data_IF_134412227519
#
_entry.id   IF_134412227519
#
_cell.length_a   1.000
_cell.length_b   1.000
_cell.length_c   1.000
_cell.angle_alpha   90.00
_cell.angle_beta   90.00
_cell.angle_gamma   90.00
#
_symmetry.space_group_name_H-M   'P 1'
#
loop_
_entity.id
_entity.type
_entity.pdbx_description
1 polymer ?
#
# COMPACT_ATOMS: atom_id res chain seq x y z
N UNK A 1 -0.70 -6.68 13.87
CA UNK A 1 0.16 -6.74 12.99
C UNK A 1 -0.11 -6.29 11.87
N UNK A 2 -1.26 -6.82 11.22
CA UNK A 2 -2.13 -6.37 9.71
C UNK A 2 -2.06 -4.35 9.75
N UNK A 3 -3.04 -4.27 10.17
CA UNK A 3 -3.10 -2.65 10.80
C UNK A 3 -1.96 -2.33 10.83
N UNK A 4 -0.93 -2.29 11.55
CA UNK A 4 0.22 -1.72 11.77
C UNK A 4 1.10 -1.60 10.38
N UNK A 5 1.02 -2.81 9.78
CA UNK A 5 1.98 -3.08 8.28
C UNK A 5 1.55 -2.54 6.66
N UNK A 6 -0.20 -2.61 6.75
CA UNK A 6 -0.87 -2.02 5.79
C UNK A 6 -1.56 -0.97 6.06
N UNK A 7 -1.61 0.09 7.07
CA UNK A 7 -2.29 1.23 7.36
C UNK A 7 -1.25 2.21 7.95
N UNK A 8 -0.54 1.44 9.48
CA UNK A 8 -0.19 2.62 9.94
C UNK A 8 1.01 3.08 9.31
N UNK A 9 1.79 1.91 9.10
CA UNK A 9 3.35 2.46 8.24
C UNK A 9 3.54 3.39 6.89
N UNK A 10 2.31 2.39 6.02
CA UNK A 10 2.01 3.01 4.55
C UNK A 10 2.03 4.44 4.55
N UNK A 11 0.58 4.86 5.28
CA UNK A 11 -0.21 5.77 5.28
C UNK A 11 0.30 7.13 5.62
N UNK A 12 1.59 7.28 6.74
CA UNK A 12 2.13 8.00 6.58
C UNK A 12 3.63 7.96 5.74
N UNK A 13 4.19 6.89 5.52
CA UNK A 13 5.16 7.03 4.68
C UNK A 13 4.98 7.54 3.21
N UNK A 14 3.91 7.41 2.84
CA UNK A 14 3.47 7.92 1.41
C UNK A 14 2.89 9.32 1.99
N UNK A 15 2.31 9.41 2.56
CA UNK A 15 2.19 11.35 2.74
C UNK A 15 3.20 11.91 3.12
N UNK A 16 4.80 11.52 3.63
CA UNK A 16 5.42 11.89 4.11
C UNK A 16 6.68 12.05 2.81
N UNK A 17 6.63 10.92 1.77
CA UNK A 17 7.12 10.80 0.40
C UNK A 17 6.76 11.71 -0.48
N UNK A 18 5.52 12.20 -0.92
CA UNK A 18 4.77 12.55 -1.60
C UNK A 18 5.42 14.37 -1.19
N UNK A 19 5.79 14.76 -0.06
CA UNK A 19 6.06 15.90 0.60
C UNK A 19 7.47 16.59 -0.74
N UNK A 20 8.08 15.29 -0.87
CA UNK A 20 9.39 15.12 -1.92
C UNK A 20 9.69 14.72 -2.96
N UNK A 21 8.48 13.93 -3.54
CA UNK A 21 8.43 13.03 -4.58
C UNK A 21 7.00 13.91 -5.41
N UNK A 22 7.38 13.95 -6.78
CA UNK A 22 5.83 13.45 -7.21
C UNK A 22 4.74 12.87 -7.08
N UNK A 23 3.68 13.02 -7.19
CA UNK A 23 2.15 11.73 -6.84
C UNK A 23 2.53 10.96 -8.15
N UNK A 24 2.71 11.28 -9.56
CA UNK A 24 3.12 10.50 -10.52
C UNK A 24 4.75 9.55 -10.27
N UNK A 25 5.63 10.43 -9.54
CA UNK A 25 6.45 9.24 -9.16
C UNK A 25 6.24 7.93 -7.90
N UNK A 26 5.05 8.62 -7.10
CA UNK A 26 4.77 7.91 -5.92
C UNK A 26 3.73 6.87 -6.49
N UNK A 27 3.06 6.81 -7.64
CA UNK A 27 2.00 6.15 -8.29
C UNK A 27 2.66 4.60 -8.81
N UNK A 28 4.16 5.16 -9.16
CA UNK A 28 4.98 4.25 -10.15
C UNK A 28 5.28 3.07 -8.96
N UNK A 29 6.29 4.24 -7.86
CA UNK A 29 6.43 3.36 -6.93
C UNK A 29 5.74 1.95 -6.05
N UNK A 30 4.27 2.68 -5.93
CA UNK A 30 3.47 1.80 -5.01
C UNK A 30 3.21 0.70 -6.57
N UNK A 31 2.96 0.89 -7.44
CA UNK A 31 2.87 0.00 -8.59
C UNK A 31 3.80 -1.36 -8.53
N UNK A 32 4.87 -1.48 -7.99
CA UNK A 32 6.13 -2.09 -7.30
C UNK A 32 5.03 -3.34 -6.48
N UNK A 33 4.36 -2.95 -5.75
CA UNK A 33 3.68 -3.84 -4.62
C UNK A 33 3.96 -5.21 -5.12
N UNK A 34 2.90 -5.54 -6.64
CA UNK A 34 2.63 -6.66 -6.93
C UNK A 34 4.12 -7.80 -7.14
N UNK A 35 5.46 -6.85 -7.37
CA UNK A 35 6.94 -7.21 -7.70
C UNK A 35 7.02 -7.71 -6.64
N UNK A 36 6.84 -7.31 -5.37
CA UNK A 36 7.42 -7.43 -4.23
C UNK A 36 6.64 -8.56 -3.67
N UNK A 37 5.64 -8.54 -3.42
CA UNK A 37 4.19 -9.38 -3.21
C UNK A 37 4.90 -10.73 -3.94
N UNK A 38 5.34 -10.84 -5.05
CA UNK A 38 5.96 -12.27 -6.07
C UNK A 38 7.17 -12.66 -5.20
N UNK A 39 8.26 -11.89 -5.36
CA UNK A 39 9.40 -11.84 -4.29
C UNK A 39 9.02 -13.08 -2.74
N UNK A 40 7.97 -12.04 -2.00
CA UNK A 40 7.79 -12.79 -1.11
C UNK A 40 6.97 -13.94 -0.79
N UNK A 41 6.58 -14.70 -2.08
CA UNK A 41 5.69 -15.52 -2.46
C UNK A 41 6.78 -16.89 -2.69
N UNK A 42 7.72 -16.37 -3.02
CA UNK A 42 9.08 -17.87 -3.41
C UNK A 42 8.86 -17.87 -2.34
N UNK A 43 9.60 -17.02 -1.18
CA UNK A 43 9.87 -17.33 -0.05
C UNK A 43 8.37 -18.17 0.96
N UNK A 44 7.45 -17.41 0.64
CA UNK A 44 6.34 -17.63 1.87
C UNK A 44 5.27 -18.27 2.10
N UNK A 45 4.90 -18.52 0.06
CA UNK A 45 3.50 -18.91 -0.51
C UNK A 45 4.10 -19.64 -1.76
N UNK A 46 4.17 -21.18 -1.58
CA UNK A 46 4.69 -21.65 -3.02
C UNK A 46 3.71 -21.74 -3.57
N UNK A 47 2.01 -21.51 -3.38
CA UNK A 47 1.04 -21.68 -4.17
C UNK A 47 0.63 -20.29 -5.17
N UNK A 48 1.37 -19.54 -4.83
CA UNK A 48 1.68 -18.54 -5.59
C UNK A 48 3.12 -17.75 -6.14
N UNK A 49 3.94 -19.01 -6.65
CA UNK A 49 5.37 -18.55 -7.31
C UNK A 49 4.98 -18.34 -8.39
N UNK A 50 5.51 -17.47 -8.81
CA UNK A 50 5.68 -16.76 -10.40
C UNK A 50 5.59 -18.10 -11.65
N UNK A 51 5.45 -18.07 -12.64
CA UNK A 51 5.43 -18.62 -14.13
C UNK A 51 6.85 -18.09 -14.33
N UNK A 52 7.85 -18.85 -15.07
CA UNK A 52 8.62 -18.29 -16.07
C UNK A 52 8.40 -17.10 -17.33
N UNK A 53 7.14 -16.70 -17.71
CA UNK A 53 6.37 -15.75 -18.08
C UNK A 53 6.51 -14.50 -16.94
N UNK A 54 5.85 -15.19 -15.66
CA UNK A 54 5.38 -13.89 -14.71
C UNK A 54 6.69 -13.73 -14.13
N UNK A 55 8.33 -14.18 -13.99
CA UNK A 55 8.82 -13.91 -13.20
C UNK A 55 9.76 -12.96 -14.51
N UNK A 56 9.82 -13.29 -16.07
CA UNK A 56 10.42 -12.19 -16.66
C UNK A 56 9.45 -11.02 -16.71
N UNK A 57 8.21 -10.67 -16.40
CA UNK A 57 7.41 -9.56 -16.64
C UNK A 57 7.91 -8.69 -15.29
N UNK A 58 8.40 -9.54 -13.71
CA UNK A 58 8.95 -8.87 -12.79
C UNK A 58 9.92 -8.14 -12.81
N UNK A 59 10.98 -8.98 -13.33
CA UNK A 59 12.33 -8.59 -13.77
C UNK A 59 12.34 -6.92 -14.67
N UNK A 60 11.30 -7.29 -15.82
CA UNK A 60 11.47 -6.31 -16.77
C UNK A 60 10.74 -5.27 -16.02
N UNK A 61 9.45 -5.46 -15.02
CA UNK A 61 9.07 -4.14 -14.39
C UNK A 61 10.30 -3.62 -13.01
N UNK A 62 10.85 -4.46 -12.46
CA UNK A 62 11.66 -3.89 -11.43
C UNK A 62 12.85 -3.20 -12.47
N UNK A 63 13.61 -3.52 -13.36
CA UNK A 63 13.96 -2.78 -13.89
C UNK A 63 13.34 -1.48 -14.72
N UNK A 64 12.48 -1.42 -14.92
CA UNK A 64 11.83 -0.46 -15.47
C UNK A 64 11.33 1.12 -13.91
N UNK A 65 11.29 0.09 -12.96
CA UNK A 65 10.97 0.87 -11.51
C UNK A 65 12.39 1.80 -11.07
N UNK A 66 13.83 0.47 -11.58
CA UNK A 66 15.21 1.45 -11.53
C UNK A 66 15.00 1.87 -11.91
N UNK A 67 15.02 2.26 -13.70
CA UNK A 67 15.20 3.25 -14.69
C UNK A 67 14.61 4.62 -14.07
N UNK A 68 13.56 4.68 -14.03
CA UNK A 68 12.31 5.58 -13.12
C UNK A 68 13.06 6.07 -11.94
N UNK A 69 13.47 5.41 -11.18
CA UNK A 69 14.13 6.68 -10.21
C UNK A 69 15.66 7.19 -10.48
N UNK A 70 16.39 6.32 -11.12
CA UNK A 70 17.45 7.15 -12.03
C UNK A 70 17.36 8.50 -12.26
N UNK A 71 16.46 8.42 -13.04
CA UNK A 71 16.09 9.49 -14.40
C UNK A 71 15.22 10.90 -12.97
N UNK A 72 14.81 10.38 -12.41
CA UNK A 72 14.11 11.81 -11.63
C UNK A 72 15.01 11.82 -10.07
N UNK A 73 15.46 10.93 -9.59
CA UNK A 73 16.52 11.07 -8.08
C UNK A 73 17.47 11.30 -8.52
N UNK A 74 18.25 11.76 -9.73
CA UNK A 74 19.15 12.43 -10.22
C UNK A 74 19.90 13.92 -9.92
N UNK A 75 18.84 14.41 -9.18
CA UNK A 75 19.05 15.79 -8.56
C UNK A 75 19.05 16.64 -7.26
N UNK A 76 18.29 15.48 -6.53
CA UNK A 76 18.32 15.80 -5.31
C UNK A 76 18.24 14.76 -3.93
N UNK A 77 19.08 15.05 -2.72
CA UNK A 77 18.65 13.84 -1.70
C UNK A 77 18.04 13.97 -0.99
N UNK A 78 16.96 14.87 -1.01
CA UNK A 78 15.58 14.70 -0.54
C UNK A 78 14.62 13.98 -1.27
N UNK A 79 14.75 13.70 -2.47
CA UNK A 79 13.67 13.22 -3.41
C UNK A 79 13.97 11.59 -2.98
N UNK A 80 15.10 10.85 -2.93
CA UNK A 80 15.63 9.64 -2.55
C UNK A 80 15.04 9.37 -1.07
N UNK A 81 14.97 10.26 -0.36
CA UNK A 81 14.33 9.94 1.56
C UNK A 81 12.57 9.80 0.62
N UNK A 82 12.24 10.64 -0.64
CA UNK A 82 10.83 10.55 -0.18
C UNK A 82 10.22 9.16 -0.89
N UNK A 83 10.91 8.34 -2.14
CA UNK A 83 11.08 7.08 -3.01
C UNK A 83 11.34 6.24 -1.85
N UNK A 84 12.44 6.19 -1.06
CA UNK A 84 12.44 5.23 0.17
C UNK A 84 11.47 4.93 0.93
N UNK A 85 10.61 6.10 1.28
CA UNK A 85 9.50 6.20 2.40
C UNK A 85 8.41 5.40 1.69
N UNK A 86 8.47 5.91 0.73
CA UNK A 86 6.88 4.93 -0.62
C UNK A 86 7.37 3.61 -1.04
N UNK A 87 8.85 3.50 -1.35
CA UNK A 87 9.06 1.71 -1.79
C UNK A 87 9.01 0.67 -0.13
N UNK A 88 9.49 1.75 1.31
CA UNK A 88 8.73 1.02 2.45
C UNK A 88 7.10 0.88 2.50
N UNK A 89 6.21 2.16 2.33
CA UNK A 89 5.33 1.96 2.37
C UNK A 89 4.51 0.31 1.30
N UNK A 90 4.96 0.28 -0.14
CA UNK A 90 4.99 -0.48 -0.95
C UNK A 90 5.32 -2.03 -0.61
N UNK A 91 6.26 -2.55 0.52
CA UNK A 91 6.96 -3.55 1.23
C UNK A 91 5.67 -4.35 2.12
N UNK A 92 5.19 -3.00 2.89
CA UNK A 92 3.79 -2.79 3.88
C UNK A 92 2.81 -3.42 2.99
N UNK A 93 2.28 -2.84 2.12
CA UNK A 93 1.19 -3.78 1.15
C UNK A 93 1.49 -4.64 0.15
N UNK A 94 2.68 -5.13 0.28
CA UNK A 94 2.63 -6.55 0.08
C UNK A 94 2.62 -7.78 0.63
N UNK A 95 3.18 -7.26 1.93
CA UNK A 95 2.92 -8.01 3.02
C UNK A 95 1.47 -8.43 3.71
N UNK A 96 0.96 -6.93 3.64
CA UNK A 96 -0.21 -7.30 3.97
C UNK A 96 -1.25 -8.30 3.23
N UNK A 97 -1.88 -8.30 2.08
CA UNK A 97 -2.42 -9.23 1.76
C UNK A 97 -1.82 -10.61 1.97
N UNK A 98 -0.80 -10.85 1.81
CA UNK A 98 -0.08 -11.84 2.53
C UNK A 98 -0.11 -12.80 3.73
N UNK A 99 -0.20 -11.46 4.78
CA UNK A 99 -0.99 -12.16 5.93
C UNK A 99 -2.59 -12.45 6.03
N UNK A 100 -3.30 -11.66 5.23
CA UNK A 100 -4.77 -11.42 4.88
C UNK A 100 -4.85 -12.66 4.47
N UNK A 101 -4.33 -13.52 3.17
CA UNK A 101 -4.41 -15.22 3.09
C UNK A 101 -3.78 -16.07 3.66
N UNK A 102 -2.78 -15.88 4.10
CA UNK A 102 -2.05 -17.01 5.43
C UNK A 102 -2.46 -16.89 6.21
N UNK A 103 -3.19 -16.11 7.54
CA UNK A 103 -3.49 -15.86 8.68
C UNK A 103 -5.06 -15.48 9.16
N UNK A 104 -5.84 -14.94 7.73
CA UNK A 104 -6.92 -14.54 8.08
C UNK A 104 -8.00 -14.63 7.32
N UNK A 105 -7.49 -15.62 6.14
CA UNK A 105 -8.90 -16.46 5.58
C UNK A 105 -9.70 -17.00 5.97
N UNK A 106 -9.62 -17.30 7.05
CA UNK A 106 -10.58 -18.05 7.58
C UNK A 106 -12.01 -17.13 9.03
N UNK A 107 -11.52 -15.60 8.81
CA UNK A 107 -12.29 -15.03 9.72
C UNK A 107 -13.46 -14.12 8.44
N UNK A 108 -14.21 -13.69 8.98
CA UNK A 108 -15.11 -12.48 8.31
C UNK A 108 -14.43 -11.35 8.19
N UNK A 109 -14.24 -11.09 6.52
CA UNK A 109 -13.75 -9.87 5.77
C UNK A 109 -14.06 -9.02 6.30
N UNK A 110 -15.12 -8.37 7.12
CA UNK A 110 -15.53 -7.35 7.27
C UNK A 110 -15.37 -6.78 8.27
N UNK A 111 -15.89 -7.59 9.57
CA UNK A 111 -15.03 -7.65 10.84
C UNK A 111 -13.95 -7.55 11.10
N UNK A 112 -12.78 -8.36 9.95
CA UNK A 112 -11.71 -8.43 10.40
C UNK A 112 -11.05 -7.12 9.87
N UNK A 113 -11.46 -6.36 8.94
CA UNK A 113 -11.23 -5.37 8.31
C UNK A 113 -11.66 -3.57 9.30
N UNK A 114 -13.07 -3.96 9.83
CA UNK A 114 -13.52 -2.38 10.90
C UNK A 114 -12.32 -2.53 12.03
N UNK A 115 -12.04 -4.12 12.76
CA UNK A 115 -11.24 -4.36 13.44
C UNK A 115 -9.86 -3.59 13.13
N UNK A 116 -9.61 -3.84 12.02
CA UNK A 116 -7.75 -3.17 11.51
C UNK A 116 -8.04 -1.94 11.04
N UNK A 117 -8.90 -1.53 10.57
CA UNK A 117 -9.46 0.20 10.58
C UNK A 117 -9.67 0.98 11.97
N UNK A 118 -10.44 0.48 12.64
CA UNK A 118 -10.82 0.34 13.88
C UNK A 118 -9.25 0.79 14.68
N UNK A 119 -8.26 0.07 14.87
CA UNK A 119 -7.03 -0.47 15.92
C UNK A 119 -6.23 0.72 15.42
N UNK A 120 -6.00 1.20 13.45
CA UNK A 120 -5.44 1.78 13.04
C UNK A 120 -5.47 3.38 13.19
N UNK A 121 -7.11 3.54 13.44
CA UNK A 121 -7.06 4.67 13.74
C UNK A 121 -6.74 5.36 15.31
N UNK A 122 -7.04 4.23 16.31
CA UNK A 122 -6.21 4.92 17.78
C UNK A 122 -5.09 4.77 17.73
N UNK A 123 -3.99 4.27 16.85
CA UNK A 123 -3.01 3.91 16.60
C UNK A 123 -2.13 5.70 16.26
N UNK A 124 -2.97 6.09 15.12
CA UNK A 124 -2.48 7.27 14.59
C UNK A 124 -3.33 8.62 14.96
N UNK A 125 -4.12 8.54 16.24
CA UNK A 125 -4.98 9.26 16.46
C UNK A 125 -4.37 10.56 17.60
N UNK A 126 -3.11 9.64 18.51
CA UNK A 126 -2.08 10.63 19.15
C UNK A 126 -1.44 11.65 17.47
N UNK A 127 -0.87 10.91 16.86
CA UNK A 127 -0.01 11.85 16.10
C UNK A 127 -0.57 12.57 15.42
N UNK A 128 -2.43 12.77 14.99
CA UNK A 128 -3.34 13.60 14.76
C UNK A 128 -3.78 15.16 15.30
N UNK A 129 -3.49 14.19 16.69
CA UNK A 129 -3.61 15.20 17.98
C UNK A 129 -2.73 15.89 18.06
N UNK A 130 -1.01 15.44 18.32
CA UNK A 130 -0.28 16.22 18.28
C UNK A 130 0.58 17.10 17.10
N UNK A 131 -0.17 16.93 15.90
CA UNK A 131 0.16 17.74 14.94
C UNK A 131 -1.70 18.08 13.91
N UNK A 132 -1.76 18.79 14.59
CA UNK A 132 -3.71 19.19 13.98
C UNK A 132 -3.43 20.37 12.90
N UNK A 133 -4.27 20.10 11.54
CA UNK A 133 -4.43 20.94 10.63
C UNK A 133 -3.92 22.53 11.29
N UNK A 134 -2.91 23.29 10.80
CA UNK A 134 -2.67 24.53 10.73
C UNK A 134 -3.82 25.80 10.04
N UNK A 135 -4.44 24.97 9.47
CA UNK A 135 -5.75 26.06 8.49
C UNK A 135 -6.98 25.18 8.50
N UNK A 136 -8.17 25.84 9.06
CA UNK A 136 -9.67 25.58 9.44
C UNK A 136 -10.11 24.85 7.91
N UNK A 137 -10.03 23.81 8.06
CA UNK A 137 -10.77 22.87 7.01
C UNK A 137 -11.68 23.61 6.30
N UNK A 138 -12.17 23.45 4.98
CA UNK A 138 -13.03 23.72 4.42
C UNK A 138 -14.42 22.74 4.53
N UNK A 139 -15.41 22.75 3.97
CA UNK A 139 -16.59 22.13 4.10
C UNK A 139 -16.44 20.67 3.12
N UNK A 140 -15.99 21.54 1.83
CA UNK A 140 -15.14 20.65 0.89
C UNK A 140 -14.23 19.48 0.97
N UNK A 141 -12.86 20.08 1.59
CA UNK A 141 -12.08 18.98 2.33
C UNK A 141 -12.47 18.21 3.54
N UNK A 142 -13.40 18.59 3.94
CA UNK A 142 -14.01 17.62 5.26
C UNK A 142 -14.99 16.75 4.35
N UNK A 143 -15.81 16.94 3.57
CA UNK A 143 -16.18 16.02 2.48
C UNK A 143 -15.39 15.25 1.59
N UNK A 144 -14.17 15.69 1.35
CA UNK A 144 -13.27 14.79 -0.05
C UNK A 144 -12.38 13.72 1.15
N UNK A 145 -11.78 13.90 2.54
CA UNK A 145 -12.18 13.31 3.26
C UNK A 145 -13.22 12.11 4.06
N UNK A 146 -13.99 12.43 4.15
CA UNK A 146 -15.23 11.17 4.53
C UNK A 146 -15.26 10.52 3.24
N UNK A 147 -15.81 10.85 1.95
CA UNK A 147 -15.46 9.99 0.85
C UNK A 147 -14.41 9.12 0.83
N UNK A 148 -12.92 9.53 0.75
CA UNK A 148 -11.68 8.64 1.16
C UNK A 148 -11.83 7.96 2.09
N UNK A 149 -11.86 8.10 3.02
CA UNK A 149 -12.13 7.19 4.49
C UNK A 149 -13.33 6.10 4.40
N UNK A 150 -14.71 6.25 3.57
CA UNK A 150 -15.82 5.29 3.29
C UNK A 150 -15.46 4.63 2.85
N UNK A 151 -15.44 5.74 1.09
CA UNK A 151 -15.43 4.85 -0.32
C UNK A 151 -14.16 4.01 -0.66
N UNK A 152 -13.17 5.15 -0.75
CA UNK A 152 -11.27 4.96 -1.07
C UNK A 152 -11.07 3.83 0.17
N UNK A 153 -11.44 3.63 1.26
CA UNK A 153 -10.69 3.02 2.40
C UNK A 153 -11.41 1.82 2.76
N UNK A 154 -12.57 2.32 3.77
CA UNK A 154 -13.52 1.24 4.06
C UNK A 154 -14.39 0.21 3.12
N UNK A 155 -14.57 0.25 1.97
CA UNK A 155 -15.35 -0.58 1.13
C UNK A 155 -13.83 -0.60 0.67
N UNK A 156 -13.13 -0.20 -0.06
CA UNK A 156 -12.17 -0.79 -1.02
C UNK A 156 -11.44 -2.01 -0.03
N UNK A 157 -10.71 -1.87 1.19
CA UNK A 157 -10.19 -2.65 1.77
C UNK A 157 -11.27 -4.04 2.09
N UNK A 158 -12.83 -3.74 2.27
CA UNK A 158 -13.34 -4.92 2.51
C UNK A 158 -13.11 -5.35 1.32
N UNK A 159 -13.64 -5.58 0.15
CA UNK A 159 -13.81 -5.56 -0.91
C UNK A 159 -12.57 -6.55 -1.64
N UNK A 160 -11.61 -5.83 -1.30
CA UNK A 160 -9.88 -6.29 -1.41
C UNK A 160 -9.64 -7.55 -0.87
N UNK A 161 -10.52 -7.53 0.49
CA UNK A 161 -10.07 -8.64 1.17
C UNK A 161 -10.59 -9.96 0.66
N UNK A 162 -12.14 -9.88 0.61
CA UNK A 162 -12.51 -11.10 -0.40
C UNK A 162 -12.17 -11.19 -1.26
N UNK A 163 -11.16 -10.62 -2.48
CA UNK A 163 -10.85 -10.64 -3.34
C UNK A 163 -9.69 -11.71 -3.14
N UNK A 164 -8.92 -11.06 -2.36
CA UNK A 164 -7.90 -12.18 -1.80
C UNK A 164 -7.87 -13.62 -1.12
N UNK A 165 -9.29 -13.53 -0.60
CA UNK A 165 -9.90 -15.33 -0.51
C UNK A 165 -9.70 -15.56 -1.24
N UNK A 166 -10.79 -15.24 -2.57
CA UNK A 166 -11.29 -15.94 -3.59
C UNK A 166 -10.60 -16.05 -4.72
N UNK A 167 -9.94 -15.15 -5.44
CA UNK A 167 -9.07 -14.96 -5.96
C UNK A 167 -7.42 -15.06 -5.87
N UNK A 168 -6.91 -15.00 -4.91
CA UNK A 168 -5.34 -14.86 -4.11
C UNK A 168 -4.49 -13.97 -4.28
N UNK A 169 -3.57 -13.69 -3.34
CA UNK A 169 -3.33 -12.52 -3.54
C UNK A 169 -2.83 -11.80 -4.71
N UNK A 170 -2.05 -12.49 -5.57
CA UNK A 170 -1.21 -12.31 -6.69
C UNK A 170 -2.38 -11.86 -7.74
N UNK A 171 -3.60 -12.43 -7.86
CA UNK A 171 -4.64 -11.96 -8.73
C UNK A 171 -5.54 -10.53 -8.17
N UNK A 172 -5.24 -10.68 -6.90
CA UNK A 172 -6.26 -9.44 -6.33
C UNK A 172 -5.12 -8.05 -6.12
N UNK A 173 -4.00 -8.07 -6.32
CA UNK A 173 -3.08 -7.30 -6.35
C UNK A 173 -3.05 -6.28 -7.94
N UNK A 174 -3.35 -7.25 -9.05
CA UNK A 174 -3.52 -6.89 -10.09
C UNK A 174 -4.54 -5.70 -10.27
N UNK A 175 -4.92 -5.36 -9.16
CA UNK A 175 -6.17 -3.82 -9.57
C UNK A 175 -5.36 -2.90 -9.20
N UNK A 176 -4.02 -3.05 -8.73
CA UNK A 176 -3.25 -1.47 -8.69
C UNK A 176 -3.00 -0.93 -9.67
N UNK A 177 -2.94 -2.01 -11.24
CA UNK A 177 -2.46 -1.39 -12.31
C UNK A 177 -3.85 -0.84 -13.28
N UNK A 178 -4.80 -0.90 -12.76
CA UNK A 178 -6.36 -0.66 -12.92
C UNK A 178 -6.80 0.81 -12.84
#
# INVERSE_FOLDING_TARGET
VYAVVEICIPFPMIAAGETRVSSSLAAILISSVPLILALLALRFDRSERPTPVRALGLLLGFGGVIVLMGIDVAGQGGELLGAGAILLAAVGYAIGPMLVKLRMAQLDPRATMGASLAMASGLLLPAAVLDPPHAALSAEAIGCVIALGLVCTAAAFVIFTILITEAGTSRATVITYV
#
